data_IF_056223469076
#
_entry.id   IF_056223469076
#
_cell.length_a   1.000
_cell.length_b   1.000
_cell.length_c   1.000
_cell.angle_alpha   90.00
_cell.angle_beta   90.00
_cell.angle_gamma   90.00
#
_symmetry.space_group_name_H-M   'P 1'
#
loop_
_entity.id
_entity.type
_entity.pdbx_description
1 polymer ?
#
# COMPACT_ATOMS: atom_id res chain seq x y z
N UNK A 1 -0.96 -6.83 16.06
CA UNK A 1 -2.15 -7.10 15.01
C UNK A 1 -3.44 -6.40 15.08
N UNK A 2 -3.13 -4.82 15.98
CA UNK A 2 -4.65 -3.78 16.17
C UNK A 2 -5.00 -3.67 14.72
N UNK A 3 -3.63 -3.28 13.79
CA UNK A 3 -4.14 -2.91 12.60
C UNK A 3 -4.68 -4.00 11.44
N UNK A 4 -3.79 -5.00 11.72
CA UNK A 4 -4.40 -5.79 10.80
C UNK A 4 -6.08 -6.44 10.94
N UNK A 5 -6.49 -6.18 12.35
CA UNK A 5 -7.63 -6.62 12.39
C UNK A 5 -8.63 -5.57 11.73
N UNK A 6 -8.65 -4.24 11.98
CA UNK A 6 -8.91 -3.29 11.69
C UNK A 6 -8.85 -3.39 10.07
N UNK A 7 -7.61 -3.68 9.33
CA UNK A 7 -8.27 -3.81 8.01
C UNK A 7 -8.67 -5.08 7.67
N UNK A 8 -8.86 -6.10 8.07
CA UNK A 8 -9.79 -6.77 7.56
C UNK A 8 -11.53 -6.82 7.59
N UNK A 9 -11.48 -6.41 8.41
CA UNK A 9 -12.82 -4.96 8.47
C UNK A 9 -13.35 -4.19 7.33
N UNK A 10 -11.79 -2.66 7.40
CA UNK A 10 -11.78 -1.80 6.76
C UNK A 10 -10.55 -1.79 5.52
N UNK A 11 -10.36 -2.38 4.89
CA UNK A 11 -9.76 -2.35 4.20
C UNK A 11 -9.20 -1.31 2.95
N UNK A 12 -10.21 -0.39 2.79
CA UNK A 12 -10.28 0.66 2.41
C UNK A 12 -9.83 1.64 3.13
N UNK A 13 -9.65 1.80 4.84
CA UNK A 13 -9.34 2.98 5.52
C UNK A 13 -7.69 3.75 5.30
N UNK A 14 -7.92 4.56 4.30
CA UNK A 14 -7.14 5.13 4.02
C UNK A 14 -5.78 5.28 4.95
N UNK A 15 -6.66 6.18 6.60
CA UNK A 15 -6.00 6.78 7.51
C UNK A 15 -4.84 5.46 8.13
N UNK A 16 -5.95 4.60 8.11
CA UNK A 16 -5.30 3.07 9.21
C UNK A 16 -4.35 2.88 8.03
N UNK A 17 -3.91 2.57 6.76
CA UNK A 17 -3.31 1.79 6.38
C UNK A 17 -1.68 2.89 6.59
N UNK A 18 -1.89 4.34 6.59
CA UNK A 18 -0.60 5.11 7.03
C UNK A 18 -0.51 4.91 8.35
N UNK A 19 -1.21 4.88 8.87
CA UNK A 19 -0.71 4.35 10.45
C UNK A 19 -0.26 3.35 10.67
N UNK A 20 -0.23 2.16 9.86
CA UNK A 20 -0.26 0.60 9.87
C UNK A 20 1.51 1.08 9.09
N UNK A 21 1.33 1.81 8.26
CA UNK A 21 2.84 1.96 7.54
C UNK A 21 4.01 2.66 8.39
N UNK A 22 3.96 3.56 9.16
CA UNK A 22 4.53 4.48 10.05
C UNK A 22 5.40 3.22 11.02
N UNK A 23 3.90 2.38 11.58
CA UNK A 23 4.19 1.63 12.51
C UNK A 23 5.43 0.40 12.22
N UNK A 24 5.67 0.28 10.55
CA UNK A 24 6.14 -1.02 10.36
C UNK A 24 7.38 -0.25 9.88
N UNK A 25 7.56 1.12 9.42
CA UNK A 25 8.72 1.66 9.53
C UNK A 25 9.70 1.78 10.23
N UNK A 26 8.75 2.21 11.25
CA UNK A 26 9.45 1.98 12.58
C UNK A 26 10.52 0.86 13.44
N UNK A 27 9.72 -0.16 12.66
CA UNK A 27 10.06 -1.69 13.08
C UNK A 27 11.51 -2.16 12.03
N UNK A 28 11.43 -1.36 11.23
CA UNK A 28 12.72 -1.73 9.95
C UNK A 28 11.81 -2.19 9.00
N UNK A 29 10.60 -2.34 8.79
CA UNK A 29 9.95 -3.40 7.53
C UNK A 29 9.56 -2.34 6.63
N UNK A 30 10.76 -1.73 6.13
CA UNK A 30 10.30 -1.21 4.99
C UNK A 30 9.20 -1.34 3.37
N UNK A 31 9.85 -2.69 3.54
CA UNK A 31 8.75 -2.96 2.33
C UNK A 31 7.35 -3.11 2.36
N UNK A 32 7.30 -3.49 3.50
CA UNK A 32 5.93 -3.51 3.88
C UNK A 32 5.13 -2.00 4.33
N UNK A 33 6.13 -1.00 4.71
CA UNK A 33 5.73 0.06 4.86
C UNK A 33 5.07 0.78 3.52
N UNK A 34 5.86 0.64 2.88
CA UNK A 34 5.47 1.33 0.98
C UNK A 34 4.45 1.05 0.73
N UNK A 35 4.24 -0.69 1.20
CA UNK A 35 2.94 -0.85 0.44
C UNK A 35 1.79 -0.71 1.05
N UNK A 36 1.52 -0.29 2.27
CA UNK A 36 0.85 0.73 2.97
C UNK A 36 0.53 1.76 2.45
N UNK A 37 1.88 2.53 2.31
CA UNK A 37 1.92 3.96 1.99
C UNK A 37 1.00 3.83 0.78
N UNK A 38 1.25 3.06 -0.04
CA UNK A 38 0.59 3.16 -1.85
C UNK A 38 -0.70 2.77 -1.22
N UNK A 39 -1.15 2.02 -0.50
CA UNK A 39 -2.77 2.15 -0.24
C UNK A 39 -3.28 2.86 0.46
N UNK A 40 -2.60 3.48 1.33
CA UNK A 40 -3.16 4.80 1.87
C UNK A 40 -3.68 5.90 0.70
N UNK A 41 -2.49 6.33 -0.40
CA UNK A 41 -2.45 7.32 -1.15
C UNK A 41 -3.95 6.92 -2.53
N UNK A 42 -4.02 5.53 -2.55
CA UNK A 42 -4.89 4.76 -3.45
C UNK A 42 -6.31 5.30 -2.85
N UNK A 43 -6.71 5.02 -1.76
CA UNK A 43 -7.61 4.81 -1.12
C UNK A 43 -8.08 6.30 -0.59
N UNK A 44 -7.40 7.41 -0.62
CA UNK A 44 -7.28 9.00 -0.57
C UNK A 44 -7.25 9.51 -2.35
N UNK A 45 -7.30 8.90 -2.85
CA UNK A 45 -6.99 9.01 -4.50
C UNK A 45 -5.40 10.73 -4.97
N UNK A 46 -5.10 10.25 -4.21
CA UNK A 46 -3.69 10.78 -4.71
C UNK A 46 -2.60 9.87 -5.52
N UNK A 47 -3.33 9.99 -6.70
CA UNK A 47 -2.42 9.56 -7.36
C UNK A 47 -0.97 9.71 -8.15
N UNK A 48 -0.44 10.91 -7.32
CA UNK A 48 1.06 10.54 -7.75
C UNK A 48 1.92 9.81 -6.71
N UNK A 49 1.22 10.41 -5.48
CA UNK A 49 1.76 9.54 -3.92
C UNK A 49 1.85 7.85 -4.43
N UNK A 50 0.19 7.83 -5.06
CA UNK A 50 -0.14 6.11 -5.50
C UNK A 50 1.14 5.80 -6.06
N UNK A 51 1.44 6.34 -7.06
CA UNK A 51 2.55 5.91 -7.91
C UNK A 51 3.81 5.91 -7.41
N UNK A 52 4.23 6.95 -6.65
CA UNK A 52 5.87 6.85 -6.08
C UNK A 52 5.62 5.84 -5.20
N UNK A 53 4.13 5.32 -4.26
CA UNK A 53 4.59 4.63 -3.41
C UNK A 53 5.02 3.55 -3.97
N UNK A 54 4.21 3.18 -4.72
CA UNK A 54 3.97 1.80 -5.45
C UNK A 54 5.33 1.22 -5.97
N UNK A 55 6.30 2.27 -6.76
CA UNK A 55 7.46 2.12 -7.12
C UNK A 55 8.43 1.82 -6.51
N UNK A 56 8.42 2.40 -5.07
CA UNK A 56 8.89 2.50 -4.07
C UNK A 56 8.76 0.73 -3.09
N UNK A 57 7.69 0.34 -3.28
CA UNK A 57 7.10 -0.86 -2.76
C UNK A 57 7.99 -2.28 -3.84
N UNK A 58 7.58 -1.83 -4.65
CA UNK A 58 8.41 -2.58 -5.97
C UNK A 58 9.93 -3.12 -5.83
N UNK A 59 10.48 -1.66 -5.42
CA UNK A 59 11.46 -1.88 -5.64
C UNK A 59 12.51 -2.32 -4.21
N UNK A 60 11.78 -2.05 -3.29
CA UNK A 60 11.45 -3.13 -1.72
C UNK A 60 11.42 -4.53 -1.90
N UNK A 61 10.32 -4.63 -2.31
CA UNK A 61 9.70 -6.46 -2.35
C UNK A 61 10.32 -7.05 -3.42
N UNK A 62 10.78 -6.67 -4.26
CA UNK A 62 10.73 -7.42 -5.47
C UNK A 62 11.73 -8.84 -5.27
N UNK A 63 12.43 -9.00 -4.62
CA UNK A 63 13.16 -10.18 -4.13
C UNK A 63 13.39 -10.62 -2.96
N UNK A 64 12.17 -9.85 -2.05
CA UNK A 64 11.97 -10.36 -0.33
C UNK A 64 11.01 -11.69 -0.25
N UNK A 65 10.89 -11.53 0.85
CA UNK A 65 9.20 -12.26 1.68
C UNK A 65 8.35 -11.79 1.50
N UNK A 66 8.22 -10.61 1.13
CA UNK A 66 7.12 -9.79 1.35
C UNK A 66 6.61 -9.40 -0.37
N UNK A 67 7.27 -10.45 -1.73
CA UNK A 67 6.53 -9.92 -3.22
C UNK A 67 5.12 -10.83 -2.88
N UNK A 68 4.52 -11.61 -2.23
CA UNK A 68 3.03 -11.63 -2.51
C UNK A 68 2.27 -10.42 -1.98
N UNK A 69 2.61 -9.84 -0.86
CA UNK A 69 1.77 -8.59 -0.09
C UNK A 69 1.92 -7.98 -1.13
N UNK A 70 3.08 -7.64 -1.91
CA UNK A 70 2.99 -6.56 -3.25
C UNK A 70 2.20 -7.35 -4.19
N UNK A 71 1.93 -8.36 -4.35
CA UNK A 71 1.12 -8.75 -5.78
C UNK A 71 0.13 -8.25 -5.52
N UNK A 72 -0.47 -8.32 -4.16
CA UNK A 72 -1.64 -7.96 -3.85
C UNK A 72 -1.80 -6.35 -4.35
N UNK A 73 -1.22 -5.66 -3.69
CA UNK A 73 -0.78 -4.35 -3.87
C UNK A 73 -1.11 -3.68 -5.68
N UNK A 74 -0.16 -4.54 -6.09
CA UNK A 74 -0.09 -3.95 -7.70
C UNK A 74 -1.22 -4.92 -8.38
N UNK A 75 -2.19 -5.31 -7.84
CA UNK A 75 -3.75 -6.45 -8.46
C UNK A 75 -4.35 -4.79 -8.11
N UNK A 76 -5.01 -4.20 -6.99
CA UNK A 76 -5.31 -3.38 -6.55
C UNK A 76 -5.08 -1.59 -7.39
N UNK A 77 -3.78 -1.59 -7.31
CA UNK A 77 -2.86 -0.28 -8.09
C UNK A 77 -3.68 -0.37 -9.34
N UNK A 78 -3.74 -1.50 -10.05
CA UNK A 78 -4.14 -1.57 -11.65
C UNK A 78 -5.25 -0.95 -11.91
N UNK A 79 -5.84 -1.77 -11.07
CA UNK A 79 -7.98 -1.34 -11.03
C UNK A 79 -8.10 -0.27 -10.99
N UNK A 80 -7.13 0.49 -9.74
CA UNK A 80 -7.45 2.25 -9.26
C UNK A 80 -7.06 2.97 -10.24
N UNK A 81 -5.99 2.21 -10.97
CA UNK A 81 -5.86 2.77 -12.24
C UNK A 81 -6.33 3.26 -13.54
N UNK A 82 -7.09 1.83 -14.06
CA UNK A 82 -8.24 1.70 -15.03
C UNK A 82 -8.96 2.98 -14.45
N UNK A 83 -10.18 2.97 -12.94
CA UNK A 83 -10.48 3.81 -12.79
C UNK A 83 -10.14 5.12 -13.32
N UNK A 84 -8.93 5.66 -12.76
CA UNK A 84 -8.51 7.02 -12.96
C UNK A 84 -7.73 7.69 -14.52
N UNK A 85 -7.38 6.41 -14.95
CA UNK A 85 -7.72 6.82 -16.70
C UNK A 85 -8.33 6.75 -17.10
N UNK A 86 -10.04 6.27 -17.28
CA UNK A 86 -11.26 6.46 -17.81
C UNK A 86 -12.07 8.06 -17.75
N UNK A 87 -11.20 8.95 -17.25
CA UNK A 87 -12.07 9.99 -17.01
C UNK A 87 -10.98 11.23 -18.09
#
# INVERSE_FOLDING_TARGET
PYYTVVLRAVPEAADVHEAYARSLGSIGKTGLAYIHMAYSAIYSNNRKLAERYFKQAKAKTEKSADSAAFRKLDAVYKERKEIWEDR
#
